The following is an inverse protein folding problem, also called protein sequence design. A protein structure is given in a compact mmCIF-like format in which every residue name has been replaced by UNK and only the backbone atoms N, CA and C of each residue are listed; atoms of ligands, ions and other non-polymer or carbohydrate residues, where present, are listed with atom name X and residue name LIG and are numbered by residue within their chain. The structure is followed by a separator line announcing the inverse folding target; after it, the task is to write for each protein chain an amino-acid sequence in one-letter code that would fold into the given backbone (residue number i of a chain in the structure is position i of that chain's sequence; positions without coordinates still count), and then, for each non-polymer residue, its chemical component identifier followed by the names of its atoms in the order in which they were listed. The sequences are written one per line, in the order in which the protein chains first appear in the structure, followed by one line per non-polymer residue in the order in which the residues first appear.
data_IF_852046259126
#
_entry.id   IF_852046259126
#
_cell.length_a   1.000
_cell.length_b   1.000
_cell.length_c   1.000
_cell.angle_alpha   90.00
_cell.angle_beta   90.00
_cell.angle_gamma   90.00
#
_symmetry.space_group_name_H-M   'P 1'
#
loop_
_entity.id
_entity.type
_entity.pdbx_description
1 polymer ?
#
# COMPACT_ATOMS: atom_id res chain seq x y z
N UNK A 1 1.67 -18.33 22.53
CA UNK A 1 0.97 -17.61 22.15
C UNK A 1 0.65 -16.20 22.12
N UNK A 2 1.59 -15.49 21.35
CA UNK A 2 1.61 -13.77 21.13
C UNK A 2 1.15 -13.98 19.76
N UNK A 3 -0.27 -13.39 19.90
CA UNK A 3 -1.02 -12.62 18.31
C UNK A 3 -0.20 -11.36 18.05
N UNK A 4 0.49 -11.59 17.11
CA UNK A 4 1.11 -10.34 16.76
C UNK A 4 -0.30 -9.85 15.25
N UNK A 5 -0.89 -9.05 15.75
CA UNK A 5 -2.04 -8.49 14.95
C UNK A 5 -1.03 -7.85 14.03
N UNK A 6 -0.51 -8.20 12.85
CA UNK A 6 -0.02 -7.68 11.49
C UNK A 6 -0.87 -6.13 11.37
N UNK A 7 -0.86 -5.01 11.56
CA UNK A 7 -1.74 -4.11 10.74
C UNK A 7 -1.09 -3.90 9.58
N UNK A 8 -1.76 -4.27 8.34
CA UNK A 8 -1.66 -4.47 6.67
C UNK A 8 -1.58 -2.72 6.72
N UNK A 9 -0.49 -2.16 6.74
CA UNK A 9 -0.52 -0.53 6.44
C UNK A 9 0.07 -0.40 4.61
N UNK A 10 -0.90 -0.03 3.95
CA UNK A 10 -0.90 0.11 2.61
C UNK A 10 0.12 1.32 2.50
N UNK A 11 0.79 1.36 1.09
CA UNK A 11 2.29 2.48 1.28
C UNK A 11 2.01 3.68 0.97
N UNK A 12 1.12 3.99 2.25
CA UNK A 12 0.88 5.25 2.63
C UNK A 12 1.36 6.53 2.51
N UNK A 13 1.75 7.07 2.44
CA UNK A 13 2.43 8.58 3.06
C UNK A 13 1.43 8.55 4.32
N UNK A 14 2.34 8.64 5.54
CA UNK A 14 1.81 8.81 6.79
C UNK A 14 1.64 9.70 6.94
N UNK A 15 2.67 10.90 6.75
CA UNK A 15 2.51 12.16 7.16
C UNK A 15 3.09 13.35 6.07
N UNK A 16 2.54 14.31 5.48
CA UNK A 16 3.59 15.67 5.16
C UNK A 16 3.27 16.85 5.92
N UNK A 17 4.69 17.17 5.92
CA UNK A 17 4.72 18.99 6.37
C UNK A 17 4.64 19.84 5.59
N UNK A 18 4.35 21.32 6.14
CA UNK A 18 3.90 21.95 5.44
C UNK A 18 5.51 22.46 4.67
N UNK A 19 6.72 21.81 5.51
CA UNK A 19 7.89 21.95 4.29
C UNK A 19 8.40 20.77 3.85
N UNK A 20 7.50 20.13 3.24
CA UNK A 20 7.79 18.99 2.38
C UNK A 20 8.46 18.10 3.16
N UNK A 21 8.11 17.56 4.69
CA UNK A 21 9.32 16.51 4.70
C UNK A 21 8.08 15.24 5.15
N UNK A 22 8.24 14.05 4.93
CA UNK A 22 7.48 13.13 4.96
C UNK A 22 7.35 11.91 5.52
N UNK A 23 6.83 11.14 5.95
CA UNK A 23 7.56 9.41 6.32
C UNK A 23 6.27 8.53 5.43
N UNK A 24 6.74 7.28 5.41
CA UNK A 24 5.84 6.16 4.87
C UNK A 24 6.19 5.41 5.04
N UNK A 25 5.92 4.04 4.16
CA UNK A 25 6.38 2.88 3.71
C UNK A 25 6.05 2.55 2.22
N UNK A 26 7.44 2.28 1.54
CA UNK A 26 8.34 2.18 0.34
C UNK A 26 7.52 0.66 0.10
N UNK A 27 7.68 -0.19 1.12
CA UNK A 27 7.21 -1.59 0.78
C UNK A 27 6.49 -2.35 2.06
N UNK A 28 5.81 -3.17 2.54
CA UNK A 28 5.38 -3.81 3.53
C UNK A 28 5.41 -5.33 3.02
N UNK A 29 6.27 -6.18 3.89
CA UNK A 29 6.16 -7.46 3.66
C UNK A 29 5.07 -8.70 3.55
N UNK A 30 5.00 -9.48 3.29
CA UNK A 30 4.18 -10.50 2.83
C UNK A 30 2.84 -10.67 2.37
N UNK A 31 2.60 -9.00 1.50
CA UNK A 31 1.62 -8.58 0.82
C UNK A 31 1.78 -9.05 -0.30
N UNK A 32 0.81 -9.51 -1.15
CA UNK A 32 0.49 -9.87 -2.44
C UNK A 32 0.65 -8.55 -2.94
N UNK A 33 1.07 -8.12 -4.27
CA UNK A 33 0.76 -6.48 -5.08
C UNK A 33 0.29 -6.49 -6.19
N UNK A 34 -0.29 -6.03 -7.18
CA UNK A 34 -0.71 -5.83 -8.24
C UNK A 34 -0.16 -6.96 -9.28
N UNK A 35 1.11 -7.10 -9.13
CA UNK A 35 1.57 -7.45 -9.73
C UNK A 35 2.14 -8.86 -9.56
N UNK A 36 1.48 -9.64 -8.41
CA UNK A 36 1.50 -10.79 -8.25
C UNK A 36 2.81 -10.86 -7.19
N UNK A 37 3.42 -9.65 -6.78
CA UNK A 37 4.63 -10.27 -6.07
C UNK A 37 4.49 -10.04 -4.66
N UNK A 38 5.28 -10.56 -3.65
CA UNK A 38 5.55 -10.78 -2.30
C UNK A 38 6.95 -10.56 -1.69
N UNK A 39 7.08 -9.32 -1.37
CA UNK A 39 8.38 -8.76 -1.03
C UNK A 39 8.91 -9.33 0.46
N UNK A 40 9.85 -9.97 0.45
CA UNK A 40 9.72 -10.78 2.01
C UNK A 40 10.95 -9.63 2.91
N UNK A 41 11.15 -10.14 4.43
CA UNK A 41 12.09 -9.20 4.93
C UNK A 41 13.72 -10.09 4.85
N UNK A 42 14.66 -8.88 4.69
CA UNK A 42 15.66 -9.10 4.18
C UNK A 42 15.97 -8.71 2.36
N UNK A 43 14.60 -8.72 1.80
CA UNK A 43 14.97 -8.39 0.33
C UNK A 43 15.32 -6.67 0.16
N UNK A 44 15.20 -6.51 0.91
CA UNK A 44 16.04 -4.51 0.74
C UNK A 44 17.82 -4.55 1.29
N UNK A 45 17.83 -5.95 2.21
CA UNK A 45 19.60 -5.27 2.84
C UNK A 45 20.60 -5.40 1.96
N UNK A 46 20.54 -5.86 0.98
CA UNK A 46 21.85 -5.79 -0.11
C UNK A 46 21.60 -4.65 -1.21
N UNK A 47 20.65 -3.95 -1.07
CA UNK A 47 20.81 -2.81 -2.03
C UNK A 47 20.79 -2.08 -1.22
N UNK A 48 20.41 -1.62 -0.11
CA UNK A 48 20.42 -0.34 1.23
C UNK A 48 22.23 -0.78 1.44
N UNK A 49 22.66 -1.50 1.48
CA UNK A 49 24.04 -1.72 1.70
C UNK A 49 25.05 -1.12 0.36
N UNK A 50 24.54 -1.24 -0.63
CA UNK A 50 25.43 -1.06 -1.81
C UNK A 50 25.08 0.39 -1.95
N UNK A 51 24.09 1.05 -1.59
CA UNK A 51 23.52 2.60 -1.68
C UNK A 51 24.27 3.36 -0.47
N UNK A 52 24.49 3.07 0.57
CA UNK A 52 25.12 3.10 1.83
C UNK A 52 26.84 2.82 2.03
N UNK A 53 27.59 1.78 0.92
CA UNK A 53 28.69 2.62 0.04
C UNK A 53 29.11 3.43 -0.56
N UNK A 54 27.91 3.79 -1.06
CA UNK A 54 28.08 5.14 -2.03
C UNK A 54 28.05 6.22 -1.53
N UNK A 55 27.62 6.28 -0.22
CA UNK A 55 27.01 7.46 0.03
C UNK A 55 25.29 8.03 -0.37
N UNK A 56 24.76 7.62 -0.79
CA UNK A 56 23.57 7.61 -1.51
C UNK A 56 22.36 6.94 -0.59
N UNK A 57 21.18 7.54 -0.75
CA UNK A 57 19.92 6.68 -0.94
C UNK A 57 19.45 6.20 -2.50
N UNK A 58 18.75 5.64 -2.53
CA UNK A 58 17.33 5.53 -3.58
C UNK A 58 16.61 6.46 -3.99
N UNK A 59 16.54 7.04 -5.18
CA UNK A 59 16.00 7.96 -6.00
C UNK A 59 14.62 8.48 -5.33
N UNK A 60 14.06 9.56 -4.89
CA UNK A 60 12.67 9.86 -4.60
C UNK A 60 12.39 10.73 -6.15
N UNK A 61 11.42 10.26 -6.94
CA UNK A 61 10.56 10.40 -7.97
C UNK A 61 9.65 10.63 -7.86
N UNK A 62 9.00 11.46 -9.36
CA UNK A 62 7.37 11.62 -9.75
C UNK A 62 7.03 10.06 -10.45
N UNK A 63 6.13 9.63 -9.64
CA UNK A 63 5.53 8.43 -10.96
C UNK A 63 6.71 7.70 -11.56
N UNK A 64 7.34 6.87 -11.20
CA UNK A 64 8.51 6.30 -11.93
C UNK A 64 9.01 6.89 -12.89
N UNK A 65 9.26 8.27 -12.79
CA UNK A 65 9.97 9.10 -14.43
C UNK A 65 11.38 9.23 -13.62
N UNK A 66 12.10 8.66 -14.15
CA UNK A 66 13.62 9.20 -13.73
C UNK A 66 13.96 9.77 -14.00
N UNK A 67 13.28 10.64 -14.61
CA UNK A 67 14.02 12.35 -15.50
C UNK A 67 13.74 13.05 -14.33
N UNK A 68 12.98 12.94 -13.57
CA UNK A 68 12.38 13.86 -12.49
C UNK A 68 12.38 13.60 -11.11
N UNK A 69 13.72 13.92 -10.72
CA UNK A 69 13.39 13.48 -9.17
C UNK A 69 12.62 14.52 -8.05
N UNK A 70 12.22 14.52 -7.49
CA UNK A 70 11.56 15.73 -6.76
C UNK A 70 11.78 15.85 -5.16
N UNK A 71 12.95 15.14 -4.96
CA UNK A 71 13.47 15.25 -3.28
C UNK A 71 14.36 14.56 -3.31
N UNK A 72 14.53 13.93 -1.62
CA UNK A 72 15.71 13.30 -1.35
C UNK A 72 15.10 12.30 -0.05
N UNK A 73 15.23 10.92 -0.54
CA UNK A 73 15.28 9.92 1.80
C UNK A 73 16.14 10.66 2.55
N UNK A 74 15.69 11.29 3.41
CA UNK A 74 16.95 11.26 4.85
C UNK A 74 17.33 10.11 5.27
N UNK A 75 15.85 9.43 5.26
CA UNK A 75 16.19 7.70 5.74
C UNK A 75 15.54 6.78 5.24
N UNK A 76 15.69 5.39 4.97
CA UNK A 76 15.50 4.44 4.68
C UNK A 76 16.02 3.45 5.53
N UNK A 77 15.14 2.75 6.10
CA UNK A 77 15.57 1.05 6.55
C UNK A 77 14.37 0.17 6.79
N UNK A 78 14.99 -0.97 6.57
CA UNK A 78 14.01 -2.05 6.85
C UNK A 78 13.28 -2.51 8.17
N UNK A 79 12.16 -2.45 8.40
CA UNK A 79 12.08 -3.01 9.86
C UNK A 79 11.36 -4.48 10.18
N UNK A 80 10.40 -4.58 10.71
CA UNK A 80 9.67 -5.94 11.18
C UNK A 80 8.24 -5.55 10.40
N UNK A 81 7.82 -4.45 9.71
CA UNK A 81 6.77 -4.32 8.89
C UNK A 81 7.61 -4.40 7.21
N UNK A 82 7.96 -3.60 7.14
CA UNK A 82 8.49 -3.42 5.51
C UNK A 82 9.52 -2.35 5.36
N UNK A 83 9.40 -1.58 4.36
CA UNK A 83 10.66 -0.38 3.95
C UNK A 83 10.45 0.64 4.46
N UNK A 84 10.75 1.19 5.71
CA UNK A 84 10.25 2.28 6.40
C UNK A 84 11.24 3.90 5.57
N UNK A 85 10.48 4.65 5.99
CA UNK A 85 10.87 5.77 4.93
C UNK A 85 10.80 7.08 5.50
N UNK A 86 11.36 7.85 5.60
CA UNK A 86 11.57 9.49 5.73
C UNK A 86 12.29 9.96 4.35
N UNK A 87 11.45 11.14 3.86
CA UNK A 87 11.51 11.69 2.70
C UNK A 87 11.40 13.52 2.66
N UNK A 88 11.98 13.97 1.86
CA UNK A 88 12.03 15.66 2.14
C UNK A 88 11.77 16.02 0.75
N UNK A 89 10.98 16.58 0.23
CA UNK A 89 10.33 17.13 -1.08
C UNK A 89 11.54 18.27 -1.00
N UNK A 90 11.81 19.15 -2.29
CA UNK A 90 12.10 20.53 -2.31
C UNK A 90 11.30 21.33 -3.41
N UNK A 91 10.27 21.87 -2.47
CA UNK A 91 9.50 22.39 -2.77
C UNK A 91 9.70 23.88 -2.86
N UNK A 92 10.75 24.54 -2.44
CA UNK A 92 11.44 26.31 -2.72
C UNK A 92 11.91 25.97 -3.94
N UNK A 93 12.57 25.06 -4.31
CA UNK A 93 13.23 25.04 -5.33
C UNK A 93 13.54 24.23 -6.70
N UNK A 94 12.06 23.59 -6.70
CA UNK A 94 11.54 22.22 -7.40
C UNK A 94 9.70 22.82 -7.84
N UNK A 95 9.85 23.24 -9.17
CA UNK A 95 8.33 23.79 -9.25
C UNK A 95 7.09 22.21 -9.07
N UNK A 96 7.78 20.79 -9.78
CA UNK A 96 7.41 19.66 -9.68
C UNK A 96 7.07 19.15 -8.10
N UNK A 97 8.28 19.24 -7.08
CA UNK A 97 8.25 19.20 -5.92
C UNK A 97 7.01 19.93 -5.31
N UNK A 98 6.87 20.70 -5.83
CA UNK A 98 5.93 22.10 -5.26
C UNK A 98 4.49 21.36 -5.67
N UNK A 99 4.51 21.00 -7.01
CA UNK A 99 2.64 20.18 -7.18
C UNK A 99 2.90 18.82 -6.26
N UNK A 100 3.52 18.17 -6.40
CA UNK A 100 3.65 16.74 -5.81
C UNK A 100 3.14 17.33 -3.92
N UNK A 101 3.95 18.03 -3.68
CA UNK A 101 3.62 18.71 -2.25
C UNK A 101 1.92 18.61 -2.35
N UNK A 102 1.31 19.70 -3.15
CA UNK A 102 0.38 20.04 -2.85
C UNK A 102 -0.83 19.01 -3.04
N UNK A 103 -0.28 18.06 -4.16
CA UNK A 103 -0.81 16.70 -4.44
C UNK A 103 -0.93 15.94 -3.48
N UNK A 104 -0.14 15.70 -2.35
CA UNK A 104 0.61 14.84 -1.07
C UNK A 104 -0.86 15.53 -0.56
N UNK A 105 -0.87 16.97 -0.18
CA UNK A 105 -1.76 17.60 0.74
C UNK A 105 -3.17 17.34 0.87
N UNK A 106 -3.36 17.42 -0.79
CA UNK A 106 -5.20 17.10 -0.87
C UNK A 106 -5.14 15.36 -1.10
N UNK A 107 -4.24 14.34 -0.85
CA UNK A 107 -4.62 13.11 -0.81
C UNK A 107 -4.66 12.50 -2.37
N UNK A 108 -4.28 13.43 -3.46
CA UNK A 108 -4.66 12.57 -4.61
C UNK A 108 -3.60 12.18 -5.03
N UNK A 109 -2.43 12.00 -4.76
CA UNK A 109 -0.74 11.54 -4.71
C UNK A 109 -0.61 11.42 -3.27
N UNK A 110 -1.24 9.70 -2.97
CA UNK A 110 -1.28 9.28 -1.91
C UNK A 110 -0.59 7.89 -1.16
N UNK A 111 0.33 7.49 -2.89
CA UNK A 111 1.17 6.23 -2.39
C UNK A 111 2.47 6.08 -2.61
N UNK A 112 3.31 5.47 -2.38
CA UNK A 112 4.28 5.17 -2.32
C UNK A 112 4.55 3.71 -3.77
N UNK A 113 5.45 3.51 -4.32
CA UNK A 113 6.13 2.26 -5.29
C UNK A 113 7.15 2.08 -5.37
N UNK A 114 7.68 0.94 -5.46
CA UNK A 114 8.90 0.63 -5.22
C UNK A 114 9.58 0.63 -6.91
N UNK A 115 10.70 0.99 -6.97
CA UNK A 115 11.11 0.55 -8.62
C UNK A 115 12.69 -0.26 -8.32
N UNK A 116 12.75 -1.14 -8.73
CA UNK A 116 13.76 -2.60 -8.84
C UNK A 116 13.97 -3.01 -9.41
N UNK A 117 15.43 -3.80 -9.13
CA UNK A 117 15.42 -4.82 -10.48
C UNK A 117 15.41 -6.51 -9.46
N UNK A 118 15.33 -7.52 -9.96
CA UNK A 118 15.34 -8.77 -9.44
C UNK A 118 16.57 -9.10 -9.48
N UNK A 119 16.92 -10.00 -7.94
CA UNK A 119 18.04 -10.44 -7.95
C UNK A 119 18.10 -12.05 -7.89
N UNK A 120 17.37 -12.47 -6.07
CA UNK A 120 16.66 -14.30 -5.94
C UNK A 120 14.87 -13.82 -6.00
N UNK A 121 14.32 -14.62 -6.59
CA UNK A 121 12.74 -14.60 -6.54
C UNK A 121 12.41 -16.20 -6.48
N UNK A 122 11.86 -16.82 -6.21
CA UNK A 122 10.69 -17.94 -6.39
C UNK A 122 9.18 -17.98 -6.66
N UNK A 123 8.71 -18.97 -7.48
CA UNK A 123 7.08 -18.34 -7.79
C UNK A 123 6.39 -19.29 -6.58
N UNK A 124 5.99 -19.48 -5.73
CA UNK A 124 5.02 -19.70 -4.97
C UNK A 124 3.24 -20.14 -5.62
N UNK A 125 3.19 -21.47 -5.96
CA UNK A 125 2.18 -21.55 -6.59
C UNK A 125 0.91 -21.83 -5.69
N UNK A 126 0.86 -21.85 -4.35
CA UNK A 126 -0.02 -21.73 -3.40
C UNK A 126 -0.57 -20.45 -3.15
N UNK A 127 0.44 -19.49 -3.27
CA UNK A 127 -0.11 -18.05 -3.06
C UNK A 127 -0.11 -17.49 -4.84
N UNK A 128 -0.08 -18.33 -5.79
CA UNK A 128 -0.03 -18.02 -6.66
C UNK A 128 0.74 -16.25 -7.06
N UNK A 129 1.81 -16.51 -7.01
CA UNK A 129 3.26 -15.41 -6.67
C UNK A 129 4.17 -15.44 -6.64
N UNK A 130 5.25 -14.57 -6.95
CA UNK A 130 6.41 -14.50 -7.07
C UNK A 130 6.74 -13.73 -5.57
N UNK A 131 7.82 -14.85 -5.20
CA UNK A 131 8.28 -14.32 -3.47
C UNK A 131 9.52 -13.76 -4.13
N UNK A 132 9.84 -12.06 -3.50
CA UNK A 132 11.01 -11.57 -3.69
C UNK A 132 12.21 -11.83 -2.70
N UNK A 133 13.04 -12.30 -2.29
CA UNK A 133 14.19 -12.63 -1.61
C UNK A 133 15.50 -11.77 -1.61
N UNK A 134 15.45 -10.93 -2.02
CA UNK A 134 16.46 -10.28 -3.10
C UNK A 134 15.86 -9.15 -4.34
N UNK A 135 16.16 -8.35 -3.98
CA UNK A 135 16.28 -6.85 -5.42
C UNK A 135 17.03 -6.04 -4.95
N UNK A 136 17.85 -5.38 -6.42
CA UNK A 136 18.26 -4.36 -6.45
C UNK A 136 17.29 -3.30 -6.30
N UNK A 137 16.97 -2.28 -5.13
CA UNK A 137 16.00 -1.12 -4.79
C UNK A 137 16.67 0.17 -5.78
N UNK A 138 16.19 0.83 -6.78
CA UNK A 138 16.69 1.83 -7.29
C UNK A 138 16.06 3.17 -6.91
N UNK A 139 14.57 3.07 -6.65
CA UNK A 139 13.80 4.31 -6.46
C UNK A 139 12.79 4.26 -5.61
N UNK A 140 12.06 4.98 -4.60
CA UNK A 140 10.73 4.57 -4.22
C UNK A 140 10.02 6.49 -5.09
N UNK A 141 8.87 6.05 -5.73
CA UNK A 141 8.57 7.15 -6.29
C UNK A 141 7.12 7.24 -5.41
N UNK A 142 7.24 8.31 -5.30
CA UNK A 142 5.03 9.55 -4.90
C UNK A 142 4.47 8.52 -6.48
N UNK A 143 3.14 8.32 -6.21
CA UNK A 143 2.22 7.52 -6.99
C UNK A 143 0.51 8.06 -7.19
N UNK A 144 0.32 8.31 -7.68
CA UNK A 144 -1.22 8.46 -7.91
C UNK A 144 -2.00 7.25 -6.99
N UNK A 145 -0.95 5.81 -7.57
CA UNK A 145 -1.76 4.75 -7.66
C UNK A 145 -0.86 3.59 -7.60
N UNK A 146 -0.64 3.28 -5.74
CA UNK A 146 0.47 2.14 -5.85
C UNK A 146 0.17 0.75 -6.28
N UNK A 147 1.04 -0.10 -6.34
CA UNK A 147 1.01 -1.51 -7.05
C UNK A 147 0.17 -2.28 -5.66
N UNK A 148 -0.09 -2.01 -4.40
CA UNK A 148 -0.71 -2.45 -3.05
C UNK A 148 -2.13 -2.67 -2.62
N UNK A 149 -2.79 -0.91 -4.10
CA UNK A 149 -3.87 -0.92 -3.32
C UNK A 149 -4.65 -1.96 -4.40
N UNK A 150 -4.76 -2.65 -5.19
CA UNK A 150 -5.60 -3.53 -5.61
C UNK A 150 -4.98 -5.23 -5.14
N UNK A 151 -3.94 -5.11 -4.25
CA UNK A 151 -3.68 -6.31 -3.27
C UNK A 151 -4.18 -6.09 -1.94
N UNK A 152 -4.76 -5.32 -1.44
CA UNK A 152 -5.77 -5.06 -0.38
C UNK A 152 -7.05 -5.42 -0.86
N UNK A 153 -7.59 -4.93 -2.08
CA UNK A 153 -9.22 -5.26 -2.90
C UNK A 153 -8.45 -7.40 -2.37
N UNK A 154 -7.90 -7.66 -3.60
CA UNK A 154 -7.70 -9.21 -3.86
C UNK A 154 -7.32 -9.91 -2.38
N UNK A 155 -7.13 -9.19 -1.47
CA UNK A 155 -7.14 -9.79 0.06
C UNK A 155 -8.02 -10.07 0.82
N UNK A 156 -8.79 -8.60 0.41
CA UNK A 156 -10.82 -8.58 1.15
C UNK A 156 -11.20 -9.96 0.25
N UNK A 157 -11.16 -9.88 -1.10
CA UNK A 157 -11.40 -10.98 -1.91
C UNK A 157 -11.50 -12.15 -1.36
N UNK A 158 -9.52 -12.72 -1.09
CA UNK A 158 -9.61 -13.78 -1.15
C UNK A 158 -9.79 -14.57 0.68
N UNK A 159 -10.03 -13.50 1.60
CA UNK A 159 -10.58 -14.02 2.82
C UNK A 159 -11.93 -14.34 2.72
N UNK A 160 -12.67 -13.55 1.70
CA UNK A 160 -14.35 -14.37 1.71
C UNK A 160 -14.20 -15.28 0.96
N UNK A 161 -13.18 -15.65 -0.27
CA UNK A 161 -13.10 -16.84 -1.23
C UNK A 161 -12.76 -17.93 0.21
N UNK A 162 -11.80 -17.96 1.10
CA UNK A 162 -12.00 -18.69 2.27
C UNK A 162 -12.63 -19.15 2.95
N UNK A 163 -14.08 -18.60 3.05
CA UNK A 163 -14.75 -18.35 3.69
C UNK A 163 -14.75 -17.23 5.69
N UNK A 164 -13.73 -17.08 5.43
CA UNK A 164 -14.03 -16.36 6.69
C UNK A 164 -14.37 -14.20 6.22
N UNK A 165 -14.78 -13.56 6.74
CA UNK A 165 -14.94 -12.22 7.38
C UNK A 165 -13.63 -11.43 7.36
N UNK A 166 -13.42 -10.65 6.20
CA UNK A 166 -12.43 -9.70 6.30
C UNK A 166 -13.06 -8.34 7.68
N UNK A 167 -11.65 -8.13 8.82
CA UNK A 167 -12.20 -7.30 9.42
C UNK A 167 -12.76 -6.20 9.25
N UNK A 168 -13.77 -5.48 9.89
CA UNK A 168 -14.57 -4.39 9.59
C UNK A 168 -13.96 -3.33 9.09
N UNK A 169 -12.86 -2.77 9.85
CA UNK A 169 -12.10 -1.45 8.89
C UNK A 169 -11.44 -1.77 7.52
N UNK A 170 -10.85 -3.07 7.27
CA UNK A 170 -10.90 -3.57 6.06
C UNK A 170 -11.71 -3.47 4.87
N UNK A 171 -13.18 -3.91 5.12
CA UNK A 171 -14.10 -3.40 4.21
C UNK A 171 -14.51 -2.62 3.77
N UNK A 172 -14.78 -1.59 5.03
CA UNK A 172 -15.11 0.06 5.25
C UNK A 172 -13.89 0.47 4.01
N UNK A 173 -12.59 0.19 4.37
CA UNK A 173 -11.63 1.04 3.13
C UNK A 173 -11.84 0.24 2.45
N UNK A 174 -11.39 -0.84 1.69
CA UNK A 174 -12.18 -1.35 0.65
C UNK A 174 -13.28 -0.79 -0.62
N UNK A 175 -14.48 -0.48 0.61
CA UNK A 175 -15.62 0.32 -0.30
C UNK A 175 -15.37 1.61 -0.84
N UNK A 176 -14.87 2.23 0.64
CA UNK A 176 -14.06 3.28 -0.27
C UNK A 176 -12.90 3.84 -1.39
N UNK A 177 -12.34 2.95 -1.25
CA UNK A 177 -11.24 2.92 -2.12
C UNK A 177 -12.14 2.01 -3.85
N UNK A 178 -12.99 1.62 -3.53
CA UNK A 178 -14.11 1.14 -5.20
C UNK A 178 -14.90 2.37 -5.33
N UNK A 179 -14.71 3.87 -4.58
CA UNK A 179 -15.68 4.76 -5.23
C UNK A 179 -16.50 5.33 -4.15
N UNK A 180 -17.07 4.82 -2.72
CA UNK A 180 -18.31 5.14 -2.17
C UNK A 180 -17.90 5.97 -1.07
N UNK A 181 -18.45 6.97 -0.53
CA UNK A 181 -18.41 8.09 0.17
C UNK A 181 -18.02 7.56 2.11
N UNK A 182 -17.23 8.06 2.75
CA UNK A 182 -17.48 7.82 4.09
C UNK A 182 -18.88 7.49 4.88
N UNK A 183 -19.78 8.29 4.32
CA UNK A 183 -21.09 7.89 4.51
C UNK A 183 -22.04 6.70 3.90
N UNK A 184 -21.33 6.84 2.62
CA UNK A 184 -22.48 5.34 2.09
C UNK A 184 -21.27 4.22 2.65
N UNK A 185 -20.17 4.04 2.91
CA UNK A 185 -19.39 2.90 3.18
C UNK A 185 -19.73 2.69 4.82
N UNK A 186 -19.57 3.58 5.69
CA UNK A 186 -20.77 3.38 7.35
C UNK A 186 -22.05 2.85 6.98
N UNK A 187 -23.05 3.01 6.37
CA UNK A 187 -24.14 2.76 5.75
C UNK A 187 -24.30 1.32 5.47
N UNK A 188 -23.05 0.88 4.58
CA UNK A 188 -23.10 -0.79 4.30
C UNK A 188 -22.53 -1.37 5.64
N UNK A 189 -21.41 -1.25 6.18
CA UNK A 189 -20.69 -1.55 7.27
C UNK A 189 -22.11 -1.38 8.44
N UNK A 190 -22.75 -0.71 8.82
CA UNK A 190 -23.65 -1.42 10.00
C UNK A 190 -24.66 -2.16 9.73
N UNK A 191 -25.14 -2.39 8.47
CA UNK A 191 -26.12 -3.19 7.68
C UNK A 191 -25.70 -4.61 7.05
N UNK A 192 -24.80 -4.37 5.99
CA UNK A 192 -24.53 -5.38 5.46
C UNK A 192 -22.91 -5.98 5.98
N UNK A 193 -22.32 -5.55 6.82
CA UNK A 193 -21.08 -6.35 7.52
C UNK A 193 -21.75 -6.92 8.90
N UNK A 194 -22.68 -6.81 9.10
CA UNK A 194 -23.62 -7.43 10.19
C UNK A 194 -24.48 -8.76 9.46
N UNK A 195 -24.65 -8.60 8.58
CA UNK A 195 -24.76 -9.91 7.69
C UNK A 195 -24.32 -10.97 7.21
N UNK A 196 -23.30 -10.38 7.04
CA UNK A 196 -21.71 -11.13 6.80
C UNK A 196 -21.65 -12.18 7.88
N UNK A 197 -21.11 -11.62 9.09
CA UNK A 197 -20.92 -12.06 10.55
C UNK A 197 -22.15 -13.12 10.84
N UNK A 198 -23.61 -13.70 10.57
CA UNK A 198 -24.12 -14.53 10.62
C UNK A 198 -24.16 -15.47 9.72
N UNK A 199 -23.25 -16.41 10.12
CA UNK A 199 -22.91 -17.80 8.98
C UNK A 199 -24.43 -18.45 9.09
N UNK A 200 -25.21 -18.47 9.17
CA UNK A 200 -26.44 -19.35 9.43
C UNK A 200 -28.04 -19.12 8.62
N UNK A 201 -27.35 -18.02 7.31
CA UNK A 201 -28.34 -18.36 6.42
C UNK A 201 -27.96 -17.86 4.99
N UNK A 202 -28.57 -19.00 4.05
CA UNK A 202 -28.00 -19.17 2.57
C UNK A 202 -28.89 -17.99 1.82
N UNK A 203 -28.80 -16.50 2.55
CA UNK A 203 -29.58 -15.16 1.95
C UNK A 203 -28.63 -14.08 2.47
N UNK A 204 -27.38 -14.65 3.12
CA UNK A 204 -26.44 -13.48 3.62
C UNK A 204 -25.66 -13.08 2.66
N UNK A 205 -25.01 -13.52 1.70
CA UNK A 205 -24.55 -12.24 0.20
C UNK A 205 -25.31 -11.80 -0.64
N UNK A 206 -26.81 -12.19 -0.37
CA UNK A 206 -28.10 -11.74 -1.42
C UNK A 206 -28.22 -10.36 -0.37
N UNK A 207 -28.71 -10.62 0.85
CA UNK A 207 -28.92 -9.27 1.55
C UNK A 207 -27.35 -8.24 1.67
N UNK A 208 -26.28 -8.72 1.86
CA UNK A 208 -25.51 -7.50 1.59
C UNK A 208 -25.42 -7.07 -0.04
N UNK A 209 -25.72 -7.61 -0.74
CA UNK A 209 -25.57 -7.29 -2.22
C UNK A 209 -26.78 -6.46 -2.50
N UNK A 210 -28.12 -6.96 -2.01
CA UNK A 210 -29.56 -5.66 -1.87
C UNK A 210 -28.92 -4.37 -1.65
N UNK A 211 -28.24 -4.23 -0.29
CA UNK A 211 -28.01 -3.46 0.69
C UNK A 211 -26.62 -2.46 -0.34
N UNK A 212 -25.77 -3.06 -0.73
CA UNK A 212 -24.94 -2.49 -2.02
C UNK A 212 -25.59 -1.89 -2.78
N UNK A 213 -26.87 -1.97 -3.02
CA UNK A 213 -27.54 -1.82 -5.04
C UNK A 213 -28.11 -0.63 -3.94
N UNK A 214 -29.08 -0.65 -2.75
CA UNK A 214 -29.70 0.82 -1.86
C UNK A 214 -28.49 1.70 -2.02
N UNK A 215 -27.65 1.73 -1.84
CA UNK A 215 -26.30 2.76 -1.88
C UNK A 215 -25.78 3.33 -2.43
N UNK A 216 -26.63 2.79 -3.75
CA UNK A 216 -26.18 3.20 -5.59
C UNK A 216 -27.08 3.90 -6.18
N UNK A 217 -28.74 3.28 -5.29
CA UNK A 217 -29.73 4.16 -6.25
C UNK A 217 -30.20 5.44 -4.96
#
# INVERSE_FOLDING_TARGET
MVNKKRLDIPFEIKSISDSGAFTGYGSVFGVKDSYSDIVIKGAFTNSLNKWKEKGRLPALLWQHKMDEPIGYYTKMVEDDNGLYLEGQLLIDDDPLAKRAHAHMKAKSLSGLSIGYILNDYDYDKEKSAFILKDIDLWEVSVVTFPANDEARIDNVKSIFESGDIPPPKEIERVLRDVGLSRTQAKAFMSEGYSSLKQRDVSNSEENALNILKSIFN
#
